data_IF_095296709088
#
_entry.id   IF_095296709088
#
_cell.length_a   1.000
_cell.length_b   1.000
_cell.length_c   1.000
_cell.angle_alpha   90.00
_cell.angle_beta   90.00
_cell.angle_gamma   90.00
#
_symmetry.space_group_name_H-M   'P 1'
#
loop_
_entity.id
_entity.type
_entity.pdbx_description
1 polymer ?
#
# COMPACT_ATOMS: atom_id res chain seq x y z
N UNK A 1 19.24 -15.54 16.22
CA UNK A 1 18.38 -16.42 16.31
C UNK A 1 17.26 -16.37 15.84
N UNK A 2 16.88 -16.70 14.10
CA UNK A 2 16.22 -16.21 13.31
C UNK A 2 15.24 -17.46 13.07
N UNK A 3 13.92 -16.74 13.51
CA UNK A 3 12.59 -18.35 13.59
C UNK A 3 12.24 -17.94 12.04
N UNK A 4 12.92 -17.96 10.84
CA UNK A 4 12.02 -18.75 9.45
C UNK A 4 11.93 -20.34 9.47
N UNK A 5 10.50 -20.45 9.61
CA UNK A 5 9.78 -21.71 8.89
C UNK A 5 8.73 -22.13 10.15
N UNK A 6 7.94 -22.98 9.42
CA UNK A 6 6.44 -23.47 10.28
C UNK A 6 6.97 -24.44 10.72
N UNK A 7 6.85 -25.08 11.90
CA UNK A 7 6.84 -26.68 12.30
C UNK A 7 5.46 -27.62 11.70
N UNK A 8 4.52 -27.21 11.54
CA UNK A 8 3.37 -28.00 10.67
C UNK A 8 3.12 -27.56 9.41
N UNK A 9 2.87 -28.60 8.46
CA UNK A 9 2.16 -28.39 7.24
C UNK A 9 1.49 -27.59 6.71
N UNK A 10 1.38 -26.45 5.84
CA UNK A 10 0.18 -25.80 5.81
C UNK A 10 -0.64 -26.09 4.56
N UNK A 11 -1.67 -25.47 4.18
CA UNK A 11 -2.83 -26.00 3.38
C UNK A 11 -2.05 -25.76 1.97
N UNK A 12 -2.44 -26.37 1.13
CA UNK A 12 -2.10 -26.64 -0.30
C UNK A 12 -2.73 -26.16 -0.92
N UNK A 13 -2.31 -24.93 -2.11
CA UNK A 13 -3.27 -24.01 -2.80
C UNK A 13 -4.31 -24.83 -3.45
N UNK A 14 -5.13 -24.92 -3.32
CA UNK A 14 -6.54 -25.29 -3.67
C UNK A 14 -6.82 -24.55 -4.73
N UNK A 15 -7.66 -24.92 -5.93
CA UNK A 15 -8.62 -24.23 -6.68
C UNK A 15 -10.14 -24.41 -6.20
N UNK A 16 -10.60 -22.94 -5.49
CA UNK A 16 -11.74 -23.04 -4.98
C UNK A 16 -13.28 -23.59 -5.72
N UNK A 17 -12.92 -23.43 -6.92
CA UNK A 17 -14.40 -24.15 -7.73
C UNK A 17 -13.99 -25.75 -7.80
N UNK A 18 -12.72 -25.96 -7.66
CA UNK A 18 -13.03 -27.35 -8.66
C UNK A 18 -12.54 -28.52 -7.55
N UNK A 19 -11.90 -27.99 -5.82
CA UNK A 19 -11.19 -28.43 -4.92
C UNK A 19 -9.66 -29.42 -5.70
N UNK A 20 -9.10 -28.79 -6.48
CA UNK A 20 -7.87 -29.42 -7.11
C UNK A 20 -6.40 -28.74 -6.53
N UNK A 21 -5.83 -29.81 -6.23
CA UNK A 21 -4.66 -29.16 -5.75
C UNK A 21 -3.60 -28.78 -7.14
N UNK A 22 -3.96 -27.33 -6.53
CA UNK A 22 -3.10 -26.28 -7.64
C UNK A 22 -1.63 -26.13 -7.45
N UNK A 23 -0.87 -26.36 -6.28
CA UNK A 23 0.34 -26.38 -5.76
C UNK A 23 0.70 -26.67 -4.31
N UNK A 24 1.41 -27.52 -4.14
CA UNK A 24 1.71 -28.04 -2.54
C UNK A 24 3.43 -26.93 -2.32
N UNK A 25 3.30 -26.60 -1.29
CA UNK A 25 4.65 -25.70 -1.40
C UNK A 25 5.35 -27.10 -0.47
N UNK A 26 6.88 -26.44 0.16
CA UNK A 26 7.69 -26.82 0.86
C UNK A 26 6.75 -27.75 2.58
N UNK A 27 6.45 -28.70 2.49
CA UNK A 27 5.95 -29.37 3.95
C UNK A 27 6.51 -29.57 4.38
N UNK A 28 8.02 -29.98 4.92
CA UNK A 28 9.30 -29.88 6.05
C UNK A 28 9.25 -28.30 6.32
N UNK A 29 9.64 -27.88 7.36
CA UNK A 29 10.58 -27.29 7.99
C UNK A 29 12.12 -27.19 7.55
N UNK A 30 12.24 -28.56 7.50
CA UNK A 30 13.84 -28.71 7.06
C UNK A 30 13.94 -28.48 5.61
N UNK A 31 13.09 -28.62 4.70
CA UNK A 31 12.99 -27.92 3.44
C UNK A 31 12.84 -26.29 2.80
N UNK A 32 12.11 -25.95 3.78
CA UNK A 32 12.09 -24.31 3.93
C UNK A 32 13.22 -24.15 4.62
N UNK A 33 13.93 -24.17 5.41
CA UNK A 33 15.37 -23.75 6.09
C UNK A 33 16.27 -24.27 5.06
N UNK A 34 16.12 -25.21 4.22
CA UNK A 34 17.25 -25.70 3.06
C UNK A 34 16.94 -24.36 1.92
N UNK A 35 15.90 -23.80 1.29
CA UNK A 35 15.53 -23.40 0.49
C UNK A 35 15.51 -21.86 0.99
N UNK A 36 15.46 -21.06 1.59
CA UNK A 36 15.27 -19.71 1.96
C UNK A 36 16.88 -19.15 2.05
N UNK A 37 17.90 -19.86 2.57
CA UNK A 37 19.10 -18.68 2.42
C UNK A 37 19.55 -18.70 0.97
N UNK A 38 18.91 -19.32 -0.18
CA UNK A 38 19.08 -19.15 -1.73
C UNK A 38 18.52 -17.78 -1.57
N UNK A 39 16.80 -17.70 -1.15
CA UNK A 39 16.47 -16.60 -1.14
C UNK A 39 16.77 -15.14 -0.47
N UNK A 40 17.51 -15.23 0.52
CA UNK A 40 18.07 -14.80 1.62
C UNK A 40 19.05 -13.79 0.79
N UNK A 41 20.19 -14.48 0.20
CA UNK A 41 21.14 -14.08 -0.87
C UNK A 41 20.62 -13.79 -1.74
N UNK A 42 19.73 -14.06 -2.54
CA UNK A 42 19.30 -13.08 -3.57
C UNK A 42 18.54 -11.67 -2.95
N UNK A 43 18.08 -11.40 -1.88
CA UNK A 43 17.72 -10.49 -1.87
C UNK A 43 19.00 -9.34 -0.98
N UNK A 44 19.53 -9.92 -0.74
CA UNK A 44 20.90 -8.77 0.65
C UNK A 44 22.34 -9.09 -0.22
N UNK A 45 22.64 -9.98 -1.29
CA UNK A 45 23.39 -9.98 -1.92
C UNK A 45 23.55 -9.29 -3.05
N UNK A 46 24.08 -8.12 -3.58
CA UNK A 46 23.64 -7.52 -5.24
C UNK A 46 24.49 -8.20 -6.06
N UNK A 47 25.76 -8.96 -5.45
CA UNK A 47 26.55 -9.83 -6.78
C UNK A 47 26.37 -11.05 -6.95
N UNK A 48 25.10 -11.90 -6.33
CA UNK A 48 24.75 -13.24 -5.93
C UNK A 48 23.61 -12.98 -7.54
N UNK A 49 23.16 -12.15 -7.37
CA UNK A 49 21.85 -11.81 -8.54
C UNK A 49 22.01 -10.20 -9.41
N UNK A 50 23.28 -10.07 -10.01
CA UNK A 50 23.04 -8.72 -10.35
C UNK A 50 22.55 -8.74 -11.47
N UNK A 51 21.14 -8.24 -11.27
CA UNK A 51 19.62 -7.77 -12.40
C UNK A 51 19.32 -6.28 -11.91
N UNK A 52 18.66 -5.85 -12.66
CA UNK A 52 17.65 -4.68 -12.41
C UNK A 52 16.50 -4.71 -10.86
N UNK A 53 16.60 -3.96 -9.58
CA UNK A 53 15.57 -4.26 -8.90
C UNK A 53 14.47 -4.93 -8.94
N UNK A 54 13.94 -4.35 -10.41
CA UNK A 54 12.59 -4.19 -10.63
C UNK A 54 12.16 -5.53 -10.90
N UNK A 55 12.97 -6.53 -11.54
CA UNK A 55 13.60 -7.78 -12.33
C UNK A 55 13.33 -8.57 -10.99
N UNK A 56 14.67 -8.07 -10.14
CA UNK A 56 14.38 -8.38 -9.10
C UNK A 56 13.94 -8.69 -7.66
N UNK A 57 12.98 -7.80 -7.86
CA UNK A 57 11.14 -7.89 -7.10
C UNK A 57 10.29 -9.04 -7.55
N UNK A 58 10.19 -8.91 -8.87
CA UNK A 58 9.86 -9.94 -9.54
C UNK A 58 9.96 -11.58 -9.11
N UNK A 59 11.13 -11.58 -9.48
CA UNK A 59 11.84 -13.11 -8.56
C UNK A 59 11.63 -13.15 -7.33
N UNK A 60 11.76 -12.73 -6.24
CA UNK A 60 11.66 -12.37 -4.95
C UNK A 60 9.93 -12.96 -4.92
N UNK A 61 9.48 -12.22 -5.61
CA UNK A 61 7.74 -12.10 -5.16
C UNK A 61 7.33 -13.44 -5.30
N UNK A 62 7.88 -14.47 -6.51
CA UNK A 62 7.40 -15.48 -6.99
C UNK A 62 7.92 -16.90 -6.25
N UNK A 63 9.23 -16.46 -5.83
CA UNK A 63 10.00 -17.46 -4.99
C UNK A 63 9.63 -17.40 -3.78
N UNK A 64 9.15 -16.25 -3.04
CA UNK A 64 8.90 -16.04 -1.33
C UNK A 64 7.28 -16.83 -1.43
N UNK A 65 6.35 -16.42 -2.35
CA UNK A 65 4.92 -17.03 -2.10
C UNK A 65 4.69 -18.49 -2.74
N UNK A 66 6.31 -19.30 -3.58
CA UNK A 66 6.35 -20.54 -3.54
C UNK A 66 6.93 -21.14 -2.57
N UNK A 67 8.04 -20.53 -1.66
CA UNK A 67 8.64 -21.59 -0.73
C UNK A 67 7.38 -21.20 0.54
N UNK A 68 6.52 -20.41 0.51
CA UNK A 68 5.43 -20.08 1.59
C UNK A 68 5.99 -20.26 2.82
N UNK A 69 6.68 -19.39 3.36
CA UNK A 69 7.41 -19.57 4.61
C UNK A 69 6.66 -19.91 6.10
N UNK A 70 5.66 -19.14 6.03
CA UNK A 70 4.79 -19.03 7.08
C UNK A 70 3.55 -19.90 6.92
N UNK A 71 2.57 -20.00 8.40
CA UNK A 71 1.46 -20.47 8.39
C UNK A 71 0.25 -19.91 7.48
N UNK A 72 0.39 -18.38 7.80
CA UNK A 72 -0.68 -17.52 7.42
C UNK A 72 0.25 -15.80 6.79
N UNK A 73 -0.30 -15.10 6.59
CA UNK A 73 0.44 -14.12 6.22
C UNK A 73 1.40 -13.68 4.99
N UNK A 74 1.27 -14.96 4.50
CA UNK A 74 3.01 -14.80 3.04
C UNK A 74 2.78 -13.90 2.29
N UNK A 75 1.60 -13.75 1.73
CA UNK A 75 0.95 -12.60 0.39
C UNK A 75 1.58 -11.29 1.04
N UNK A 76 1.16 -11.26 2.35
CA UNK A 76 1.09 -9.59 2.91
C UNK A 76 2.74 -9.25 3.49
N UNK A 77 3.72 -9.99 3.92
CA UNK A 77 4.80 -10.11 4.02
C UNK A 77 5.75 -10.16 2.64
N UNK A 78 5.67 -11.00 1.58
CA UNK A 78 5.88 -10.61 0.28
C UNK A 78 5.75 -9.16 -0.49
N UNK A 79 4.13 -8.78 -0.19
CA UNK A 79 3.77 -7.51 -0.66
C UNK A 79 4.75 -5.96 0.04
N UNK A 80 5.07 -6.77 1.25
CA UNK A 80 5.87 -5.45 2.16
C UNK A 80 7.24 -5.75 2.09
N UNK A 81 7.57 -6.98 1.22
CA UNK A 81 9.16 -7.29 1.29
C UNK A 81 9.60 -6.53 -0.55
N UNK A 82 8.90 -6.50 -1.33
CA UNK A 82 8.56 -5.58 -2.62
C UNK A 82 9.10 -4.03 -1.99
N UNK A 83 8.02 -3.60 -1.51
CA UNK A 83 8.00 -2.19 -1.35
C UNK A 83 9.72 -1.80 -0.59
N UNK A 84 9.89 -2.63 0.76
CA UNK A 84 11.30 -2.32 0.93
C UNK A 84 12.44 -2.81 0.01
N UNK A 85 12.24 -3.91 -0.81
CA UNK A 85 13.59 -3.71 -1.75
C UNK A 85 13.40 -2.42 -2.77
N UNK A 86 12.19 -1.92 -3.43
CA UNK A 86 12.33 -0.52 -3.74
C UNK A 86 13.32 0.32 -2.90
N UNK A 87 12.73 0.53 -1.57
CA UNK A 87 13.05 1.76 -1.23
C UNK A 87 14.92 1.46 -0.77
N UNK A 88 15.59 0.30 -0.71
CA UNK A 88 16.47 -0.18 -0.22
C UNK A 88 17.67 0.06 -1.73
N UNK A 89 17.08 -0.12 -2.75
CA UNK A 89 17.24 0.07 -4.06
C UNK A 89 17.65 1.68 -4.85
N UNK A 90 16.51 2.38 -4.05
CA UNK A 90 16.42 4.01 -4.08
C UNK A 90 15.54 4.02 -4.97
N UNK A 91 14.41 3.30 -5.62
CA UNK A 91 13.74 3.50 -6.37
C UNK A 91 12.33 4.01 -5.75
N UNK A 92 12.68 4.12 -4.47
CA UNK A 92 11.17 5.01 -3.78
C UNK A 92 12.26 5.13 -2.42
N UNK A 93 11.63 6.60 -2.19
CA UNK A 93 11.75 6.98 -1.18
C UNK A 93 11.10 6.93 -0.12
N UNK A 94 10.01 6.74 -0.05
CA UNK A 94 8.84 6.42 0.46
C UNK A 94 7.53 5.74 0.10
N UNK A 95 7.11 4.39 0.98
CA UNK A 95 6.41 3.45 0.68
C UNK A 95 5.05 3.48 0.24
N UNK A 96 4.59 4.42 -1.18
CA UNK A 96 3.64 5.28 -1.17
C UNK A 96 3.13 4.21 -2.60
N UNK A 97 3.46 2.89 -3.52
CA UNK A 97 3.21 2.41 -4.19
C UNK A 97 1.99 1.43 -3.98
N UNK A 98 1.02 1.81 -4.63
CA UNK A 98 0.38 0.87 -4.13
C UNK A 98 0.21 -0.41 -5.26
N UNK A 99 1.51 -1.20 -5.72
CA UNK A 99 1.14 -2.41 -6.08
C UNK A 99 0.23 -3.67 -5.69
N UNK A 100 -0.05 -3.78 -4.84
CA UNK A 100 -1.42 -4.79 -4.57
C UNK A 100 -2.46 -4.65 -5.27
N UNK A 101 -3.20 -3.10 -5.49
CA UNK A 101 -3.96 -2.89 -6.05
C UNK A 101 -3.89 -3.69 -7.85
N UNK A 102 -3.42 -3.89 -8.11
CA UNK A 102 -3.06 -4.05 -9.85
C UNK A 102 -3.44 -5.19 -9.41
N UNK A 103 -2.47 -6.22 -8.13
CA UNK A 103 -3.16 -7.99 -8.25
C UNK A 103 -4.12 -8.10 -7.95
N UNK A 104 -4.54 -7.42 -7.57
CA UNK A 104 -5.99 -8.13 -6.75
C UNK A 104 -6.86 -7.68 -7.59
N UNK A 105 -6.85 -6.43 -8.45
CA UNK A 105 -7.63 -6.25 -9.82
C UNK A 105 -7.37 -7.01 -10.80
N UNK A 106 -6.32 -7.92 -10.92
CA UNK A 106 -5.68 -9.42 -12.02
C UNK A 106 -5.72 -10.31 -11.13
N UNK A 107 -6.49 -10.65 -9.82
CA UNK A 107 -6.23 -11.62 -9.37
C UNK A 107 -5.88 -12.81 -10.38
N UNK A 108 -6.93 -13.46 -11.52
CA UNK A 108 -6.81 -14.73 -11.44
C UNK A 108 -6.00 -14.76 -12.62
N UNK A 109 -5.35 -13.50 -13.22
CA UNK A 109 -4.06 -13.84 -14.26
C UNK A 109 -2.58 -14.00 -13.14
N UNK A 110 -2.90 -13.28 -12.19
CA UNK A 110 -1.51 -13.20 -11.12
C UNK A 110 -1.64 -14.74 -10.96
N UNK A 111 -2.42 -15.54 -10.42
CA UNK A 111 -2.43 -17.11 -10.23
C UNK A 111 -1.85 -17.99 -11.53
N UNK A 112 -2.58 -17.17 -12.59
CA UNK A 112 -2.37 -17.67 -13.89
C UNK A 112 -0.89 -18.16 -13.93
N UNK A 113 -0.34 -16.80 -13.77
CA UNK A 113 1.16 -16.67 -14.13
C UNK A 113 1.98 -17.30 -13.15
N UNK A 114 1.95 -17.40 -11.77
CA UNK A 114 2.55 -17.94 -10.70
C UNK A 114 2.21 -19.58 -11.31
N UNK A 115 1.55 -19.73 -11.77
CA UNK A 115 1.23 -20.97 -12.27
C UNK A 115 1.99 -21.87 -13.43
N UNK A 116 1.91 -20.98 -14.57
CA UNK A 116 2.63 -21.23 -15.75
C UNK A 116 4.05 -21.18 -15.60
N UNK A 117 4.35 -20.06 -14.93
CA UNK A 117 6.33 -20.51 -14.08
C UNK A 117 6.55 -21.78 -14.11
N UNK A 118 5.54 -22.50 -13.07
CA UNK A 118 6.19 -23.78 -12.06
C UNK A 118 6.02 -24.83 -13.58
N UNK A 119 5.06 -25.31 -14.67
CA UNK A 119 4.23 -25.91 -15.56
C UNK A 119 5.71 -25.67 -16.30
N UNK A 120 5.58 -24.32 -17.02
CA UNK A 120 6.15 -24.08 -18.46
C UNK A 120 7.10 -23.15 -18.40
N UNK A 121 7.56 -22.91 -17.25
CA UNK A 121 8.88 -21.98 -17.41
C UNK A 121 8.70 -20.83 -17.32
N UNK A 122 7.47 -20.07 -17.59
CA UNK A 122 6.92 -19.01 -18.38
C UNK A 122 7.10 -17.81 -17.62
N UNK A 123 8.52 -17.23 -17.01
CA UNK A 123 9.25 -16.40 -16.52
C UNK A 123 9.10 -14.71 -16.69
N UNK A 124 8.97 -14.90 -18.58
CA UNK A 124 9.25 -13.88 -19.36
C UNK A 124 7.84 -13.13 -18.46
N UNK A 125 6.76 -13.67 -18.83
CA UNK A 125 5.47 -13.25 -18.52
C UNK A 125 5.13 -13.64 -17.47
N UNK A 126 5.32 -13.62 -16.33
CA UNK A 126 5.34 -13.15 -15.20
C UNK A 126 6.19 -12.02 -14.85
N UNK A 127 7.35 -11.84 -15.38
CA UNK A 127 8.18 -10.48 -14.95
C UNK A 127 7.23 -9.37 -15.40
N UNK A 128 7.17 -9.71 -17.39
CA UNK A 128 5.97 -8.60 -17.73
C UNK A 128 5.02 -8.06 -16.76
N UNK A 129 4.42 -9.14 -16.25
CA UNK A 129 3.22 -8.89 -15.64
C UNK A 129 3.36 -7.99 -14.32
N UNK A 130 4.55 -8.23 -13.42
CA UNK A 130 4.94 -7.32 -12.50
C UNK A 130 5.35 -5.79 -12.88
N UNK A 131 6.17 -6.11 -13.58
CA UNK A 131 6.33 -4.46 -14.31
C UNK A 131 5.90 -3.72 -14.74
N UNK A 132 4.66 -4.76 -15.22
CA UNK A 132 3.74 -3.81 -15.98
C UNK A 132 2.33 -3.50 -14.71
N UNK A 133 2.36 -4.08 -13.82
CA UNK A 133 2.08 -3.69 -12.26
C UNK A 133 2.76 -2.56 -11.41
N UNK A 134 3.62 -2.61 -11.35
CA UNK A 134 4.94 -1.57 -11.02
C UNK A 134 4.21 -0.48 -11.62
N UNK A 135 4.33 0.26 -13.06
CA UNK A 135 4.34 1.05 -14.54
C UNK A 135 2.63 1.41 -14.00
N UNK A 136 1.75 1.04 -13.76
CA UNK A 136 0.59 1.45 -14.23
C UNK A 136 -0.02 1.95 -12.39
N UNK A 137 0.68 1.53 -11.49
CA UNK A 137 0.52 2.18 -10.25
C UNK A 137 1.36 2.90 -9.36
N UNK A 138 2.29 3.11 -10.19
CA UNK A 138 3.38 4.37 -10.37
C UNK A 138 2.60 5.43 -10.81
N UNK A 139 2.01 5.44 -12.28
CA UNK A 139 1.62 6.38 -12.51
C UNK A 139 -0.29 6.73 -11.95
N UNK A 140 -1.06 5.83 -11.61
CA UNK A 140 -1.95 6.37 -10.77
C UNK A 140 -1.31 6.69 -9.26
N UNK A 141 -0.73 6.52 -8.71
CA UNK A 141 0.22 7.03 -7.87
C UNK A 141 0.22 8.63 -7.64
N UNK A 142 0.79 8.85 -9.03
CA UNK A 142 1.49 10.61 -9.19
C UNK A 142 0.08 11.18 -9.66
N UNK A 143 -1.11 10.76 -10.65
CA UNK A 143 -2.19 11.36 -10.45
C UNK A 143 -2.95 11.33 -9.48
N UNK A 144 -2.85 10.57 -8.37
CA UNK A 144 -3.36 11.11 -6.66
C UNK A 144 -2.86 12.08 -6.42
N UNK A 145 -1.19 11.96 -6.51
CA UNK A 145 -0.70 13.61 -5.84
C UNK A 145 -0.64 14.56 -6.27
N UNK A 146 -1.23 14.71 -7.39
CA UNK A 146 -1.58 15.47 -8.54
C UNK A 146 -2.74 16.32 -8.15
N UNK A 147 -3.68 15.23 -8.23
CA UNK A 147 -4.91 15.80 -7.51
C UNK A 147 -5.10 16.19 -6.00
N UNK A 148 -4.59 15.53 -5.63
CA UNK A 148 -4.37 16.48 -4.02
C UNK A 148 -3.55 17.47 -3.91
N UNK A 149 -2.38 17.47 -4.33
CA UNK A 149 -2.17 19.08 -4.52
C UNK A 149 -2.83 20.28 -5.74
N UNK A 150 -3.58 19.59 -6.44
CA UNK A 150 -4.71 20.52 -6.86
C UNK A 150 -5.60 21.60 -5.92
N UNK A 151 -6.25 19.97 -5.48
CA UNK A 151 -7.05 20.36 -3.84
C UNK A 151 -6.73 21.55 -3.16
N UNK A 152 -5.79 21.00 -2.93
CA UNK A 152 -4.96 21.51 -1.76
C UNK A 152 -4.53 23.08 -2.02
N UNK A 153 -4.19 23.40 -2.98
CA UNK A 153 -4.27 24.84 -3.71
C UNK A 153 -5.49 25.34 -3.90
N UNK A 154 -6.61 24.89 -3.98
CA UNK A 154 -7.69 25.51 -3.95
C UNK A 154 -8.12 25.82 -2.85
N UNK A 155 -8.11 24.81 -2.01
CA UNK A 155 -8.54 24.79 -0.19
C UNK A 155 -7.66 26.15 0.02
N UNK A 156 -6.45 26.32 0.01
CA UNK A 156 -5.56 27.60 0.65
C UNK A 156 -6.48 28.88 -0.02
N UNK A 157 -6.60 28.86 -1.05
CA UNK A 157 -7.26 30.22 -2.40
C UNK A 157 -8.73 30.26 -1.24
N UNK A 158 -9.53 29.27 -1.35
CA UNK A 158 -11.23 29.28 -0.66
C UNK A 158 -11.01 30.08 0.68
N UNK A 159 -9.76 29.42 1.66
CA UNK A 159 -10.00 29.53 2.87
C UNK A 159 -9.20 30.78 3.36
N UNK A 160 -8.38 31.22 2.67
CA UNK A 160 -7.98 32.29 2.94
C UNK A 160 -9.00 33.70 1.94
N UNK A 161 -9.63 33.66 1.68
CA UNK A 161 -11.03 34.41 0.80
C UNK A 161 -12.10 34.02 2.04
N UNK A 162 -12.82 33.25 1.71
CA UNK A 162 -13.93 33.11 2.70
C UNK A 162 -13.70 33.62 4.73
N UNK A 163 -12.52 32.64 4.98
CA UNK A 163 -12.34 32.79 6.62
C UNK A 163 -10.45 32.95 6.77
N UNK A 164 -10.68 33.98 6.17
CA UNK A 164 -9.15 35.02 6.33
C UNK A 164 -8.41 35.15 7.90
N UNK A 165 -9.49 34.90 8.77
CA UNK A 165 -8.86 35.13 10.59
C UNK A 165 -8.36 33.89 10.87
N UNK A 166 -8.94 32.68 10.09
CA UNK A 166 -8.25 31.25 10.69
C UNK A 166 -7.27 30.58 10.06
N UNK A 167 -7.47 31.22 8.49
CA UNK A 167 -6.05 30.49 7.96
C UNK A 167 -4.65 30.46 8.46
N UNK A 168 -4.56 29.16 8.40
CA UNK A 168 -2.79 29.52 8.49
C UNK A 168 -2.65 28.33 7.83
N UNK A 169 -1.26 27.74 7.51
CA UNK A 169 -0.79 26.69 6.87
C UNK A 169 -1.05 25.29 7.63
N UNK A 170 -0.76 25.22 8.99
CA UNK A 170 -1.03 23.87 10.19
C UNK A 170 -2.16 23.85 9.65
N UNK A 171 -3.45 24.85 9.64
CA UNK A 171 -5.25 24.47 9.54
C UNK A 171 -5.27 23.68 7.88
N UNK A 172 -4.71 23.95 6.66
CA UNK A 172 -4.54 23.84 6.05
C UNK A 172 -4.05 22.08 5.85
N UNK A 173 -2.81 22.01 6.28
CA UNK A 173 -2.29 20.87 6.63
C UNK A 173 -2.81 19.86 7.35
N UNK A 174 -3.31 20.26 8.17
CA UNK A 174 -4.32 19.21 9.22
C UNK A 174 -5.71 18.63 8.15
N UNK A 175 -6.09 19.66 7.41
CA UNK A 175 -7.14 19.14 6.12
C UNK A 175 -6.60 17.94 5.14
N UNK A 176 -5.77 18.06 5.14
CA UNK A 176 -4.66 17.14 3.95
C UNK A 176 -3.84 16.03 4.66
N UNK A 177 -3.46 16.08 5.68
CA UNK A 177 -3.08 14.84 6.24
C UNK A 177 -4.03 14.11 7.31
N UNK A 178 -5.00 14.70 7.61
CA UNK A 178 -6.38 13.60 8.01
C UNK A 178 -7.82 14.12 7.20
N UNK A 179 -8.07 13.23 6.33
CA UNK A 179 -8.87 13.48 5.31
C UNK A 179 -10.50 13.15 6.36
N UNK A 180 -10.19 13.11 7.65
CA UNK A 180 -11.59 12.83 9.00
C UNK A 180 -10.65 13.69 10.00
N UNK A 181 -10.71 14.70 10.08
CA UNK A 181 -9.94 15.49 11.25
C UNK A 181 -11.58 15.06 12.31
N UNK A 182 -10.72 15.71 13.39
CA UNK A 182 -11.88 16.09 14.85
C UNK A 182 -10.95 16.80 15.43
N UNK A 183 -11.53 17.70 16.47
CA UNK A 183 -11.22 18.55 17.34
C UNK A 183 -9.84 18.51 18.26
N UNK A 184 -9.79 17.37 18.42
CA UNK A 184 -8.45 17.20 18.89
C UNK A 184 -7.57 16.74 18.26
N UNK A 185 -7.19 16.82 17.10
CA UNK A 185 -6.64 16.75 16.15
C UNK A 185 -6.31 17.98 15.36
N UNK A 186 -7.11 19.01 15.35
CA UNK A 186 -6.86 20.40 15.03
C UNK A 186 -5.70 20.98 16.04
N UNK A 187 -6.58 20.91 17.54
CA UNK A 187 -5.93 21.31 19.04
C UNK A 187 -4.52 20.67 18.82
N UNK A 188 -4.11 19.43 18.51
CA UNK A 188 -2.96 19.56 18.74
C UNK A 188 -1.94 19.86 17.90
N UNK A 189 -2.51 19.79 16.63
CA UNK A 189 -1.57 20.31 15.40
C UNK A 189 -1.83 21.83 15.13
N UNK A 190 -2.72 22.47 15.35
CA UNK A 190 -2.30 23.68 15.45
C UNK A 190 -1.72 24.16 17.04
N UNK A 191 -1.71 23.83 18.00
CA UNK A 191 -1.30 24.28 19.52
C UNK A 191 -2.52 25.21 19.88
N UNK A 192 -3.61 25.53 19.65
CA UNK A 192 -4.90 25.96 19.96
C UNK A 192 -5.54 25.33 21.38
N UNK A 193 -6.34 25.83 21.86
CA UNK A 193 -7.25 25.54 22.83
C UNK A 193 -8.36 24.70 22.23
N UNK A 194 -8.95 23.63 22.61
CA UNK A 194 -10.42 22.74 22.29
C UNK A 194 -11.54 23.73 21.48
N UNK A 195 -11.69 24.99 22.34
CA UNK A 195 -12.96 25.71 21.54
C UNK A 195 -12.30 26.53 20.44
N UNK A 196 -11.11 26.90 20.51
CA UNK A 196 -10.67 27.95 19.22
C UNK A 196 -10.74 26.63 17.90
N UNK A 197 -10.41 24.94 18.63
CA UNK A 197 -10.71 24.40 17.51
C UNK A 197 -11.54 23.92 16.99
N UNK A 198 -12.82 23.44 18.18
CA UNK A 198 -14.20 23.61 17.58
C UNK A 198 -14.98 25.10 16.53
N UNK A 199 -14.19 26.39 16.87
CA UNK A 199 -15.04 27.27 16.36
C UNK A 199 -13.98 26.73 14.90
N UNK A 200 -12.78 26.98 14.64
CA UNK A 200 -12.05 26.77 13.06
C UNK A 200 -13.13 25.41 12.23
N UNK A 201 -13.26 24.46 12.72
CA UNK A 201 -14.23 23.30 12.51
C UNK A 201 -15.68 23.57 11.97
N UNK A 202 -16.11 24.52 12.88
CA UNK A 202 -17.46 25.10 12.52
C UNK A 202 -17.57 26.00 11.42
N UNK A 203 -16.67 26.92 11.28
CA UNK A 203 -16.16 27.99 10.10
C UNK A 203 -15.95 27.04 8.62
N UNK A 204 -15.25 26.04 9.15
CA UNK A 204 -14.78 25.44 7.68
C UNK A 204 -16.18 24.61 7.09
N UNK A 205 -16.89 24.12 8.28
CA UNK A 205 -18.38 23.38 7.49
C UNK A 205 -19.34 24.53 7.16
N UNK A 206 -19.64 25.35 7.86
CA UNK A 206 -20.14 26.74 7.32
C UNK A 206 -19.92 27.43 6.25
N UNK A 207 -18.56 26.80 5.72
CA UNK A 207 -18.06 27.37 4.18
C UNK A 207 -17.97 26.48 3.55
N UNK A 208 -18.75 25.13 3.57
CA UNK A 208 -19.18 24.35 2.85
C UNK A 208 -17.56 23.11 2.38
N UNK A 209 -16.40 23.62 3.13
CA UNK A 209 -15.21 23.03 2.87
C UNK A 209 -14.90 21.53 3.73
N UNK A 210 -15.36 21.37 4.79
CA UNK A 210 -15.55 20.23 5.67
C UNK A 210 -17.33 19.86 5.87
N UNK A 211 -17.40 17.97 5.86
CA UNK A 211 -18.73 18.07 6.45
C UNK A 211 -18.93 17.35 7.75
N UNK A 212 -19.31 18.09 8.62
CA UNK A 212 -19.50 17.26 9.91
C UNK A 212 -20.64 15.82 9.91
N UNK A 213 -20.12 15.04 10.66
CA UNK A 213 -20.50 13.95 10.76
C UNK A 213 -20.60 13.39 11.98
N UNK A 214 -21.38 12.72 12.70
CA UNK A 214 -21.53 12.12 14.13
C UNK A 214 -21.38 10.98 14.37
N UNK A 215 -20.84 10.01 14.28
CA UNK A 215 -20.52 8.58 14.91
C UNK A 215 -20.30 8.55 16.00
N UNK A 216 -21.32 7.66 17.24
CA UNK A 216 -21.39 7.78 18.52
C UNK A 216 -21.46 8.57 18.86
N UNK A 217 -20.00 8.77 19.95
CA UNK A 217 -20.66 9.99 20.87
C UNK A 217 -19.49 11.00 20.30
N UNK A 218 -18.32 10.87 18.90
CA UNK A 218 -17.62 11.80 18.35
C UNK A 218 -18.38 12.34 17.13
N UNK A 219 -18.06 14.11 16.81
CA UNK A 219 -18.22 14.36 15.96
C UNK A 219 -17.04 14.25 14.53
N UNK A 220 -17.00 14.11 13.56
CA UNK A 220 -15.50 13.75 12.41
C UNK A 220 -16.16 14.92 11.64
N UNK A 221 -14.94 15.79 11.02
CA UNK A 221 -14.92 16.80 10.16
C UNK A 221 -14.43 16.06 8.71
N UNK A 222 -15.37 15.87 7.75
CA UNK A 222 -14.54 15.19 6.78
C UNK A 222 -14.60 16.19 5.49
N UNK A 223 -12.91 15.90 4.98
CA UNK A 223 -12.70 16.71 3.42
C UNK A 223 -13.27 15.92 2.73
N UNK A 224 -14.50 15.86 2.03
CA UNK A 224 -15.15 14.89 0.84
C UNK A 224 -14.65 15.00 -0.19
N UNK A 225 -13.76 16.29 -0.33
CA UNK A 225 -13.48 16.31 -1.91
C UNK A 225 -11.83 15.25 -1.81
N UNK A 226 -11.30 15.26 -0.73
CA UNK A 226 -10.17 14.90 -0.43
C UNK A 226 -10.62 13.65 -0.50
N UNK A 227 -11.48 12.80 0.00
CA UNK A 227 -11.84 11.22 0.06
C UNK A 227 -12.07 11.05 -1.34
N UNK A 228 -12.65 11.96 -1.91
CA UNK A 228 -13.36 11.34 -3.52
C UNK A 228 -11.73 11.13 -4.27
N UNK A 229 -10.96 11.85 -3.93
CA UNK A 229 -9.50 11.10 -4.76
C UNK A 229 -9.27 10.50 -4.88
N UNK A 230 -9.27 9.80 -3.68
CA UNK A 230 -8.84 8.65 -3.19
C UNK A 230 -9.94 7.38 -3.28
N UNK A 231 -11.19 7.43 -3.98
CA UNK A 231 -11.98 6.87 -4.16
C UNK A 231 -12.50 6.35 -5.44
N UNK A 232 -12.36 7.67 -6.26
CA UNK A 232 -12.71 7.66 -7.60
C UNK A 232 -11.29 7.32 -8.62
N UNK A 233 -10.02 6.63 -7.94
CA UNK A 233 -9.04 6.40 -8.73
C UNK A 233 -9.84 5.71 -9.37
N UNK A 234 -9.53 5.12 -11.17
CA UNK A 234 -9.70 3.83 -11.45
C UNK A 234 -8.55 2.84 -11.02
#
# INVERSE_FOLDING_TARGET
MHTFGRALPVTVQVNVRTGEIIYTPPQSRDDILRVMPNLENVINDESFYPVDPLIKMAVIHYQFESIHPFYDGNGRTVRIINIFLLILNGLLDIPVLYLSRYIIRSKDEYYRLLQAVRDENAWEAWVFYMLKGVEVTALDTIAIIQSIRSLMARYKTEIRSKLPKIYSQDLLNNLFTHPYTKIEFVERDLQVTRQTASKYLDQLTDAGLVKREKIGRHNFYINQPLFSVFKDTP
#
